data_IF_280637341405
#
_entry.id   IF_280637341405
#
_cell.length_a   1.000
_cell.length_b   1.000
_cell.length_c   1.000
_cell.angle_alpha   90.00
_cell.angle_beta   90.00
_cell.angle_gamma   90.00
#
_symmetry.space_group_name_H-M   'P 1'
#
loop_
_entity.id
_entity.type
_entity.pdbx_description
1 polymer ?
#
# COMPACT_ATOMS: atom_id res chain seq x y z
N UNK A 1 -19.15 -7.07 3.84
CA UNK A 1 -19.99 -6.06 3.17
C UNK A 1 -20.62 -6.69 1.64
N UNK A 2 -21.65 -6.12 1.36
CA UNK A 2 -22.29 -6.31 0.28
C UNK A 2 -22.72 -5.47 -0.66
N UNK A 3 -23.40 -5.25 -1.94
CA UNK A 3 -23.64 -4.22 -2.62
C UNK A 3 -24.92 -3.80 -2.26
N UNK A 4 -24.50 -2.21 -2.22
CA UNK A 4 -25.92 -1.32 -1.81
C UNK A 4 -26.46 -0.76 -2.61
N UNK A 5 -27.45 0.24 -2.67
CA UNK A 5 -27.54 1.39 -3.39
C UNK A 5 -26.50 2.87 -3.86
N UNK A 6 -25.98 2.66 -2.40
CA UNK A 6 -24.84 3.72 -2.88
C UNK A 6 -23.92 3.45 -3.82
N UNK A 7 -23.23 2.04 -3.58
CA UNK A 7 -22.61 1.67 -4.92
C UNK A 7 -22.98 1.41 -6.06
N UNK A 8 -24.04 1.34 -6.10
CA UNK A 8 -24.69 1.38 -7.70
C UNK A 8 -24.85 2.34 -8.34
N UNK A 9 -25.21 3.41 -7.52
CA UNK A 9 -25.11 5.14 -8.08
C UNK A 9 -23.66 5.34 -8.35
N UNK A 10 -22.82 5.10 -7.93
CA UNK A 10 -21.43 5.20 -8.45
C UNK A 10 -21.74 4.54 -9.74
N UNK A 11 -22.18 4.19 -10.29
CA UNK A 11 -22.10 3.01 -11.46
C UNK A 11 -22.96 3.93 -12.29
N UNK A 12 -23.85 4.57 -12.09
CA UNK A 12 -25.02 5.77 -12.75
C UNK A 12 -23.95 7.52 -13.26
N UNK A 13 -22.87 7.35 -11.75
CA UNK A 13 -22.12 8.36 -12.39
C UNK A 13 -21.51 8.00 -13.38
N UNK A 14 -20.83 7.08 -12.75
CA UNK A 14 -19.32 6.32 -14.03
C UNK A 14 -20.14 6.39 -15.41
N UNK A 15 -21.77 6.09 -15.64
CA UNK A 15 -21.97 6.14 -17.39
C UNK A 15 -21.92 7.50 -17.70
N UNK A 16 -22.13 8.62 -16.90
CA UNK A 16 -22.49 9.68 -17.81
C UNK A 16 -21.22 9.92 -18.38
N UNK A 17 -20.21 9.53 -17.92
CA UNK A 17 -18.77 9.93 -18.34
C UNK A 17 -18.12 8.74 -19.29
N UNK A 18 -18.73 7.70 -18.93
CA UNK A 18 -18.19 6.65 -19.76
C UNK A 18 -18.79 6.26 -21.54
N UNK A 19 -20.26 6.72 -21.39
CA UNK A 19 -20.69 6.60 -22.29
C UNK A 19 -20.37 7.36 -24.01
N UNK A 20 -19.83 7.88 -23.91
CA UNK A 20 -19.36 9.13 -24.79
C UNK A 20 -17.90 7.87 -25.96
N UNK A 21 -17.59 7.03 -24.92
CA UNK A 21 -16.17 6.50 -25.71
C UNK A 21 -16.65 5.43 -26.19
N UNK A 22 -15.61 4.36 -27.42
CA UNK A 22 -16.24 3.55 -28.07
C UNK A 22 -16.94 1.96 -27.66
N UNK A 23 -16.59 1.86 -26.28
CA UNK A 23 -16.96 0.69 -25.14
C UNK A 23 -17.61 1.10 -24.57
N UNK A 24 -17.81 1.98 -23.91
CA UNK A 24 -18.86 2.97 -22.75
C UNK A 24 -20.21 2.02 -22.39
N UNK A 25 -20.62 1.95 -23.86
CA UNK A 25 -22.20 1.00 -22.88
C UNK A 25 -21.78 -0.53 -22.74
N UNK A 26 -20.65 -1.18 -22.72
CA UNK A 26 -20.20 -2.76 -22.79
C UNK A 26 -19.76 -2.70 -21.71
N UNK A 27 -18.66 -1.58 -21.67
CA UNK A 27 -18.10 -1.18 -20.04
C UNK A 27 -19.25 -1.41 -18.92
N UNK A 28 -20.26 -0.39 -19.21
CA UNK A 28 -21.27 -0.08 -18.35
C UNK A 28 -22.61 -1.24 -18.06
N UNK A 29 -22.93 -1.80 -19.10
CA UNK A 29 -23.43 -2.96 -19.09
C UNK A 29 -22.80 -4.46 -18.43
N UNK A 30 -21.28 -4.64 -18.55
CA UNK A 30 -21.04 -5.44 -17.58
C UNK A 30 -20.60 -5.01 -15.95
N UNK A 31 -20.62 -3.86 -15.99
CA UNK A 31 -20.16 -3.73 -14.89
C UNK A 31 -21.72 -3.49 -13.95
N UNK A 32 -23.25 -3.24 -14.56
CA UNK A 32 -24.15 -3.65 -13.96
C UNK A 32 -24.71 -4.91 -13.90
N UNK A 33 -24.60 -6.21 -14.71
CA UNK A 33 -24.54 -7.37 -14.79
C UNK A 33 -23.86 -7.70 -13.10
N UNK A 34 -22.45 -7.17 -13.43
CA UNK A 34 -21.90 -7.82 -12.43
C UNK A 34 -22.20 -7.37 -10.65
N UNK A 35 -22.43 -5.86 -10.34
CA UNK A 35 -22.61 -5.32 -9.36
C UNK A 35 -24.37 -5.18 -8.93
N UNK A 36 -24.25 -6.20 -8.79
CA UNK A 36 -25.89 -6.54 -8.42
C UNK A 36 -26.30 -6.08 -7.13
N UNK A 37 -27.13 -5.19 -6.48
CA UNK A 37 -27.89 -5.26 -5.10
C UNK A 37 -27.68 -6.21 -4.42
N UNK A 38 -27.33 -6.79 -2.51
CA UNK A 38 -26.86 -7.41 -2.10
C UNK A 38 -26.33 -9.28 -2.52
N UNK A 39 -25.46 -8.68 -3.46
CA UNK A 39 -24.11 -9.38 -4.09
C UNK A 39 -22.87 -8.90 -2.90
N UNK A 40 -22.16 -9.79 -2.78
CA UNK A 40 -20.89 -9.85 -2.03
C UNK A 40 -20.02 -8.99 -3.10
N UNK A 41 -19.25 -7.92 -2.41
CA UNK A 41 -18.29 -6.93 -3.13
C UNK A 41 -17.23 -8.14 -3.83
N UNK A 42 -16.77 -9.48 -3.21
CA UNK A 42 -16.08 -10.43 -3.57
C UNK A 42 -16.61 -11.08 -5.08
N UNK A 43 -17.76 -11.57 -5.38
CA UNK A 43 -18.64 -12.11 -5.63
C UNK A 43 -18.87 -10.69 -7.27
N UNK A 44 -19.32 -10.14 -6.92
CA UNK A 44 -19.51 -9.03 -8.18
C UNK A 44 -17.97 -8.66 -8.81
N UNK A 45 -17.16 -8.39 -7.98
CA UNK A 45 -15.82 -8.43 -8.73
C UNK A 45 -15.14 -9.40 -9.25
N UNK A 46 -15.61 -10.61 -8.67
CA UNK A 46 -14.96 -11.64 -9.68
C UNK A 46 -15.76 -11.87 -10.95
N UNK A 47 -17.11 -11.80 -10.87
CA UNK A 47 -17.81 -11.39 -12.64
C UNK A 47 -17.39 -10.26 -13.33
N UNK A 48 -17.48 -9.54 -12.87
CA UNK A 48 -16.24 -8.58 -13.42
C UNK A 48 -15.27 -8.59 -14.04
N UNK A 49 -14.03 -9.27 -13.30
CA UNK A 49 -12.83 -9.86 -13.78
C UNK A 49 -12.85 -11.00 -14.70
N UNK A 50 -14.02 -12.25 -14.43
CA UNK A 50 -14.38 -12.91 -15.70
C UNK A 50 -14.67 -12.66 -16.49
N UNK A 51 -15.57 -11.67 -16.88
CA UNK A 51 -15.97 -10.52 -18.30
C UNK A 51 -14.87 -10.06 -18.98
N UNK A 52 -13.73 -9.25 -17.91
CA UNK A 52 -12.65 -9.07 -18.75
C UNK A 52 -11.71 -10.05 -19.14
N UNK A 53 -11.71 -11.35 -18.51
CA UNK A 53 -10.20 -12.01 -19.09
C UNK A 53 -10.32 -13.31 -18.62
N UNK A 54 -12.28 -13.54 -19.28
CA UNK A 54 -12.58 -15.27 -19.24
C UNK A 54 -11.99 -16.11 -20.26
N UNK A 55 -11.74 -15.09 -21.66
CA UNK A 55 -11.21 -16.03 -23.12
C UNK A 55 -9.70 -15.82 -22.83
N UNK A 56 -8.98 -15.44 -21.69
CA UNK A 56 -7.51 -16.00 -21.62
C UNK A 56 -7.43 -17.26 -20.74
N UNK A 57 -8.50 -17.69 -19.77
CA UNK A 57 -8.64 -18.82 -19.04
C UNK A 57 -8.24 -18.17 -17.27
N UNK A 58 -8.21 -17.28 -17.06
CA UNK A 58 -7.74 -16.62 -15.88
C UNK A 58 -8.67 -17.31 -15.13
N UNK A 59 -8.27 -18.08 -13.92
CA UNK A 59 -8.65 -19.00 -12.34
C UNK A 59 -8.47 -17.90 -11.41
N UNK A 60 -9.67 -17.42 -11.10
CA UNK A 60 -10.20 -16.59 -9.44
C UNK A 60 -10.38 -17.37 -8.28
N UNK A 61 -9.23 -17.54 -7.09
CA UNK A 61 -9.53 -18.21 -6.27
C UNK A 61 -10.43 -17.45 -5.17
N UNK A 62 -11.26 -17.59 -4.55
CA UNK A 62 -11.58 -16.96 -3.25
C UNK A 62 -10.99 -17.97 -2.32
N UNK A 63 -9.79 -17.00 -1.49
CA UNK A 63 -9.28 -17.94 -0.53
C UNK A 63 -10.25 -18.18 1.06
N UNK A 64 -11.37 -17.30 1.01
CA UNK A 64 -12.25 -17.60 2.38
C UNK A 64 -12.59 -18.44 2.10
N UNK A 65 -12.41 -19.98 2.44
CA UNK A 65 -13.08 -21.31 2.62
C UNK A 65 -12.98 -21.98 3.51
N UNK A 66 -13.19 -22.70 3.83
CA UNK A 66 -12.96 -23.39 5.35
C UNK A 66 -11.76 -24.62 5.02
N UNK A 67 -11.88 -25.51 3.83
CA UNK A 67 -11.19 -26.50 3.37
C UNK A 67 -9.92 -25.88 3.00
N UNK A 68 -9.76 -24.62 2.62
CA UNK A 68 -8.06 -24.23 2.37
C UNK A 68 -7.72 -23.67 3.43
N UNK A 69 -8.24 -23.23 4.48
CA UNK A 69 -8.03 -22.57 5.27
C UNK A 69 -7.68 -23.66 6.44
N UNK A 70 -8.24 -24.60 6.18
CA UNK A 70 -7.40 -25.89 7.21
C UNK A 70 -6.40 -26.63 6.69
N UNK A 71 -5.66 -26.17 5.49
CA UNK A 71 -4.26 -26.50 5.12
C UNK A 71 -3.17 -25.45 6.37
N UNK A 72 -4.07 -24.76 6.79
CA UNK A 72 -3.17 -23.64 7.57
C UNK A 72 -3.27 -23.77 9.14
N UNK A 73 -4.09 -24.76 9.35
CA UNK A 73 -4.56 -25.38 10.87
C UNK A 73 -3.28 -25.44 11.81
N UNK A 74 -2.40 -25.86 11.29
CA UNK A 74 -0.79 -26.22 12.43
C UNK A 74 -0.36 -25.22 12.45
N UNK A 75 0.12 -24.32 11.10
CA UNK A 75 0.56 -22.72 10.74
C UNK A 75 -0.13 -22.02 11.83
N UNK A 76 -1.26 -21.80 12.02
CA UNK A 76 -2.39 -20.71 12.37
C UNK A 76 -2.75 -21.29 14.42
N UNK A 77 -2.30 -22.75 14.67
CA UNK A 77 -2.42 -23.08 15.78
C UNK A 77 -0.97 -22.75 16.48
N UNK A 78 0.63 -22.43 15.34
CA UNK A 78 1.60 -22.07 16.15
C UNK A 78 1.73 -20.20 16.30
N UNK A 79 1.11 -19.80 15.32
CA UNK A 79 1.22 -18.54 15.55
C UNK A 79 0.32 -18.06 16.59
N UNK A 80 -1.21 -18.71 16.87
CA UNK A 80 -1.74 -18.35 18.10
C UNK A 80 -1.00 -18.97 19.38
N UNK A 81 -0.41 -19.95 19.59
CA UNK A 81 0.31 -19.98 20.67
C UNK A 81 1.54 -19.94 21.48
N UNK A 82 2.82 -19.65 19.97
CA UNK A 82 4.30 -19.62 20.19
C UNK A 82 4.78 -18.84 19.40
N UNK A 83 4.03 -17.88 18.66
CA UNK A 83 4.11 -16.80 17.62
C UNK A 83 5.34 -16.52 16.88
N UNK A 84 5.47 -17.88 16.84
CA UNK A 84 7.43 -18.24 15.72
C UNK A 84 7.41 -16.76 14.57
N UNK A 85 6.02 -16.85 13.80
CA UNK A 85 6.34 -15.87 12.99
C UNK A 85 6.89 -14.35 13.26
N UNK A 86 6.26 -13.64 14.38
CA UNK A 86 6.65 -12.60 14.49
C UNK A 86 7.93 -12.82 14.95
N UNK A 87 8.69 -13.35 15.19
CA UNK A 87 10.32 -13.64 16.14
C UNK A 87 11.14 -13.58 14.82
N UNK A 88 10.52 -14.63 13.81
CA UNK A 88 11.24 -14.91 12.41
C UNK A 88 11.22 -13.39 11.70
N UNK A 89 10.04 -13.44 11.59
CA UNK A 89 10.24 -11.71 10.76
C UNK A 89 10.84 -10.66 11.01
N UNK A 90 10.91 -10.18 13.16
CA UNK A 90 11.74 -9.61 13.15
C UNK A 90 13.03 -9.07 13.00
N UNK A 91 13.61 -10.40 13.49
CA UNK A 91 15.04 -10.97 13.44
C UNK A 91 15.44 -10.67 11.33
N UNK A 92 14.32 -10.79 10.42
CA UNK A 92 14.40 -10.56 9.32
C UNK A 92 14.56 -9.89 8.65
N UNK A 93 13.23 -8.37 9.24
CA UNK A 93 13.40 -7.08 9.18
C UNK A 93 14.32 -6.33 9.66
N UNK A 94 15.34 -6.85 11.20
CA UNK A 94 16.72 -6.07 11.52
C UNK A 94 17.69 -6.57 10.55
N UNK A 95 17.57 -7.74 9.86
CA UNK A 95 19.11 -8.04 9.18
C UNK A 95 18.57 -7.28 7.91
N UNK A 96 17.58 -6.69 7.17
CA UNK A 96 17.43 -6.25 6.21
C UNK A 96 17.68 -4.55 6.11
N UNK A 97 17.21 -4.20 8.01
CA UNK A 97 17.45 -2.97 8.45
C UNK A 97 19.15 -2.49 8.10
N UNK A 98 19.90 -3.49 8.95
CA UNK A 98 21.25 -3.53 9.38
C UNK A 98 21.85 -3.42 7.73
N UNK A 99 21.08 -3.73 6.73
CA UNK A 99 21.93 -4.28 5.22
C UNK A 99 21.21 -2.53 3.97
N UNK A 100 21.03 -1.96 5.02
CA UNK A 100 20.64 -0.94 4.44
C UNK A 100 18.99 -0.68 3.71
N UNK A 101 18.25 -2.04 3.89
CA UNK A 101 16.95 -1.92 3.34
C UNK A 101 15.99 -1.15 4.13
N UNK A 102 14.76 -0.69 3.60
CA UNK A 102 13.67 -0.23 4.25
C UNK A 102 12.41 -1.31 4.55
N UNK A 103 12.50 -1.53 5.57
CA UNK A 103 11.36 -2.83 5.98
C UNK A 103 9.87 -2.18 5.67
N UNK A 104 8.99 -2.95 5.01
CA UNK A 104 7.50 -2.12 5.19
C UNK A 104 6.41 -3.36 5.90
N UNK A 105 6.87 -3.92 6.40
CA UNK A 105 5.64 -5.00 7.05
C UNK A 105 6.13 -4.91 8.39
N UNK A 106 5.11 -4.75 9.76
CA UNK A 106 5.98 -5.15 10.44
C UNK A 106 4.82 -5.89 11.55
N UNK A 107 5.72 -7.47 11.69
CA UNK A 107 4.71 -8.73 12.38
C UNK A 107 3.89 -7.73 13.59
N UNK A 108 2.98 -8.68 14.03
CA UNK A 108 2.41 -8.53 15.37
C UNK A 108 2.39 -9.75 15.96
N UNK A 109 2.43 -10.24 17.44
CA UNK A 109 2.52 -11.55 18.32
C UNK A 109 1.65 -11.97 17.55
N UNK A 110 0.48 -11.87 17.34
CA UNK A 110 -0.68 -12.60 16.51
C UNK A 110 -0.80 -12.20 15.39
N UNK A 111 -0.65 -13.06 14.49
CA UNK A 111 -0.22 -12.37 12.83
C UNK A 111 -2.05 -12.52 12.20
N UNK A 112 -2.69 -13.28 12.72
CA UNK A 112 -4.00 -13.70 12.67
C UNK A 112 -5.43 -12.45 12.93
N UNK A 113 -6.43 -12.44 12.24
CA UNK A 113 -7.97 -11.84 12.74
C UNK A 113 -8.67 -13.04 12.56
N UNK A 114 -9.64 -12.73 13.74
CA UNK A 114 -11.21 -13.60 13.77
C UNK A 114 -12.40 -12.94 12.87
N UNK A 115 -12.66 -13.47 12.02
CA UNK A 115 -13.89 -13.10 11.14
C UNK A 115 -15.26 -14.14 11.86
N UNK A 116 -16.18 -12.67 12.32
CA UNK A 116 -17.63 -13.05 12.44
C UNK A 116 -18.65 -12.44 12.07
N UNK A 117 -19.38 -12.68 11.00
CA UNK A 117 -20.27 -11.49 10.49
C UNK A 117 -19.72 -11.01 9.32
N UNK A 118 -19.79 -9.50 9.63
CA UNK A 118 -19.19 -8.41 8.40
C UNK A 118 -17.98 -7.77 9.62
N UNK A 119 -17.75 -8.54 10.75
CA UNK A 119 -16.53 -8.06 11.88
C UNK A 119 -15.20 -8.67 11.23
N UNK A 120 -13.98 -7.97 11.47
CA UNK A 120 -12.96 -8.45 10.94
C UNK A 120 -11.93 -8.27 12.14
N UNK A 121 -11.86 -8.86 13.45
CA UNK A 121 -11.51 -8.20 14.71
C UNK A 121 -10.03 -9.08 14.84
N UNK A 122 -9.02 -8.43 15.81
CA UNK A 122 -7.71 -8.61 15.86
C UNK A 122 -7.80 -9.39 17.09
N UNK A 123 -6.69 -10.89 17.45
CA UNK A 123 -6.83 -11.19 18.37
C UNK A 123 -5.13 -11.02 18.98
N UNK A 124 -5.54 -10.77 20.15
CA UNK A 124 -4.57 -10.60 21.23
C UNK A 124 -4.51 -11.45 22.24
N UNK A 125 -3.07 -11.65 22.67
CA UNK A 125 -2.89 -12.67 24.08
C UNK A 125 -2.83 -11.87 25.18
N UNK A 126 -3.69 -11.95 26.02
CA UNK A 126 -3.73 -11.50 27.31
C UNK A 126 -3.73 -12.56 28.49
N UNK A 127 -2.42 -12.62 28.92
CA UNK A 127 -2.57 -13.52 30.06
C UNK A 127 -2.49 -14.82 29.28
N UNK A 128 -3.74 -15.76 30.05
CA UNK A 128 -3.55 -17.13 29.39
C UNK A 128 -4.63 -17.34 28.84
N UNK A 129 -5.38 -16.02 28.02
CA UNK A 129 -6.98 -16.19 27.39
C UNK A 129 -6.19 -15.19 25.94
N UNK A 130 -6.93 -15.42 24.53
CA UNK A 130 -7.18 -14.35 23.40
C UNK A 130 -8.00 -14.05 23.56
N UNK A 131 -8.16 -12.57 22.91
CA UNK A 131 -9.07 -11.49 23.04
C UNK A 131 -9.45 -11.08 21.99
N UNK A 132 -10.73 -11.01 21.42
CA UNK A 132 -11.08 -9.96 20.41
C UNK A 132 -11.23 -8.57 20.83
N UNK A 133 -10.45 -7.90 20.07
CA UNK A 133 -10.41 -6.49 20.46
C UNK A 133 -11.54 -5.37 20.59
N UNK A 134 -12.43 -5.93 19.51
CA UNK A 134 -13.60 -5.06 19.48
C UNK A 134 -15.12 -5.90 20.21
N UNK A 135 -15.28 -6.96 20.16
CA UNK A 135 -16.34 -7.66 20.70
C UNK A 135 -16.34 -8.00 22.26
N UNK A 136 -15.18 -7.85 23.07
CA UNK A 136 -15.36 -8.64 24.23
C UNK A 136 -15.18 -9.97 24.46
N UNK A 137 -15.27 -10.93 22.95
CA UNK A 137 -15.25 -11.99 22.87
C UNK A 137 -13.58 -12.54 23.38
N UNK A 138 -13.49 -13.47 24.61
CA UNK A 138 -12.67 -14.15 25.17
C UNK A 138 -12.91 -15.47 24.94
N UNK A 139 -11.49 -16.35 24.50
CA UNK A 139 -11.36 -17.74 24.28
C UNK A 139 -9.53 -18.30 25.18
N UNK A 140 -10.09 -19.07 26.09
CA UNK A 140 -9.15 -19.86 26.87
C UNK A 140 -8.20 -20.58 25.31
N UNK A 141 -7.09 -21.39 25.69
CA UNK A 141 -6.14 -22.31 24.97
C UNK A 141 -7.41 -22.79 24.61
N UNK A 142 -7.93 -23.98 25.01
CA UNK A 142 -8.66 -25.05 24.88
C UNK A 142 -9.83 -24.39 23.56
N UNK A 143 -10.15 -23.47 24.29
CA UNK A 143 -11.66 -22.83 22.83
C UNK A 143 -11.07 -22.41 21.99
N UNK A 144 -10.28 -21.54 21.50
CA UNK A 144 -9.40 -20.89 20.44
C UNK A 144 -8.98 -21.98 19.56
N UNK A 145 -8.34 -22.99 20.07
CA UNK A 145 -8.01 -24.10 19.02
C UNK A 145 -9.06 -25.14 18.66
N UNK A 146 -10.17 -25.28 19.60
CA UNK A 146 -11.51 -26.07 19.35
C UNK A 146 -11.92 -25.06 18.37
N UNK A 147 -12.07 -23.61 18.16
CA UNK A 147 -12.41 -22.67 17.59
C UNK A 147 -11.71 -22.97 16.55
N UNK A 148 -10.47 -23.16 16.17
CA UNK A 148 -9.78 -23.56 14.75
C UNK A 148 -9.74 -24.34 14.16
N UNK A 149 -10.42 -25.63 14.98
CA UNK A 149 -10.47 -26.88 14.29
C UNK A 149 -12.06 -27.30 13.83
N UNK A 150 -12.95 -26.39 14.48
CA UNK A 150 -14.08 -26.81 14.19
C UNK A 150 -14.61 -25.59 12.88
N UNK A 151 -13.86 -24.56 12.92
CA UNK A 151 -14.31 -23.26 12.27
C UNK A 151 -12.63 -22.50 11.74
N UNK A 152 -11.93 -23.04 10.52
CA UNK A 152 -10.81 -22.39 10.28
C UNK A 152 -10.92 -21.09 9.10
N UNK A 153 -11.97 -21.32 8.73
CA UNK A 153 -12.64 -19.86 8.05
C UNK A 153 -12.85 -18.86 8.82
N UNK A 154 -13.14 -19.04 9.52
CA UNK A 154 -12.49 -17.82 10.75
C UNK A 154 -11.42 -17.19 10.94
N UNK A 155 -10.91 -17.79 10.86
CA UNK A 155 -8.95 -17.29 11.15
C UNK A 155 -8.39 -16.57 9.63
N UNK A 156 -8.41 -15.33 9.69
CA UNK A 156 -7.94 -14.67 8.47
C UNK A 156 -6.50 -14.74 8.78
N UNK A 157 -5.12 -14.86 8.00
CA UNK A 157 -4.22 -14.12 8.15
C UNK A 157 -3.62 -12.90 7.88
N UNK A 158 -3.26 -11.98 8.06
CA UNK A 158 -2.36 -10.79 7.90
C UNK A 158 -1.05 -10.86 7.11
N UNK A 159 -0.47 -9.57 6.55
CA UNK A 159 0.38 -9.65 5.69
C UNK A 159 1.30 -10.73 5.79
N UNK A 160 1.80 -11.01 6.83
CA UNK A 160 2.67 -11.83 7.20
C UNK A 160 2.13 -13.09 7.10
N UNK A 161 1.27 -13.85 7.21
CA UNK A 161 0.85 -15.14 7.39
C UNK A 161 0.21 -15.39 5.54
N UNK A 162 -0.13 -14.24 4.86
CA UNK A 162 -1.29 -14.59 4.05
C UNK A 162 -0.75 -14.80 2.71
N UNK A 163 0.83 -14.72 2.91
CA UNK A 163 1.96 -15.45 1.72
C UNK A 163 1.76 -16.69 1.77
N UNK A 164 2.56 -17.16 3.30
CA UNK A 164 2.16 -18.97 3.48
C UNK A 164 1.04 -19.41 3.11
N UNK A 165 -0.05 -18.84 3.49
CA UNK A 165 -1.38 -19.51 2.84
C UNK A 165 -1.77 -19.33 1.47
N UNK A 166 -1.09 -18.44 0.84
CA UNK A 166 -1.38 -18.53 -0.64
C UNK A 166 0.00 -19.71 -1.50
N UNK A 167 0.87 -19.55 -0.55
CA UNK A 167 1.92 -20.71 -1.97
C UNK A 167 1.34 -22.41 -0.76
N UNK A 168 0.69 -21.82 0.41
CA UNK A 168 0.34 -23.35 0.35
C UNK A 168 -0.88 -24.14 -0.25
N UNK A 169 -1.78 -23.07 -0.46
CA UNK A 169 -3.28 -24.09 -1.14
C UNK A 169 -3.01 -23.86 -2.82
N UNK A 170 -2.06 -22.62 -3.30
CA UNK A 170 -1.78 -23.16 -4.40
C UNK A 170 0.13 -22.98 -4.70
N UNK A 171 0.96 -24.02 -4.77
CA UNK A 171 2.23 -23.96 -4.92
C UNK A 171 2.35 -23.25 -6.01
N UNK A 172 3.01 -21.75 -5.94
CA UNK A 172 3.29 -20.66 -7.13
C UNK A 172 4.34 -21.08 -7.84
N UNK A 173 4.70 -21.13 -8.69
CA UNK A 173 5.95 -20.59 -9.46
C UNK A 173 6.47 -19.39 -9.55
N UNK A 174 5.79 -18.64 -9.58
CA UNK A 174 6.01 -17.19 -9.62
C UNK A 174 4.98 -16.33 -9.05
N UNK A 175 5.38 -15.53 -7.66
CA UNK A 175 4.41 -14.31 -7.24
C UNK A 175 5.01 -13.07 -7.94
N UNK A 176 3.63 -12.46 -8.12
CA UNK A 176 3.64 -11.09 -8.83
C UNK A 176 2.93 -9.99 -8.21
N UNK A 177 4.40 -9.33 -7.73
CA UNK A 177 3.85 -8.29 -6.63
C UNK A 177 3.97 -6.72 -7.32
N UNK A 178 3.73 -5.67 -6.68
CA UNK A 178 3.88 -4.28 -6.34
C UNK A 178 5.45 -4.32 -6.15
N UNK A 179 6.04 -3.07 -6.06
CA UNK A 179 6.80 -2.94 -5.30
C UNK A 179 7.14 -3.03 -3.70
N UNK A 180 6.19 -2.36 -2.97
CA UNK A 180 5.99 -3.01 -2.20
C UNK A 180 5.59 -4.38 -1.16
N UNK A 181 5.30 -5.07 -2.02
CA UNK A 181 5.01 -6.66 -1.61
C UNK A 181 6.21 -6.77 -2.19
N UNK A 182 6.93 -6.64 -3.28
CA UNK A 182 7.80 -7.71 -3.49
C UNK A 182 8.92 -7.56 -1.84
N UNK A 183 9.30 -5.93 -1.72
CA UNK A 183 10.13 -5.59 -0.77
C UNK A 183 9.40 -6.41 0.27
N UNK A 184 8.38 -6.27 1.15
CA UNK A 184 8.06 -6.93 2.23
C UNK A 184 8.23 -8.66 2.19
N UNK A 185 8.00 -8.92 0.99
CA UNK A 185 8.06 -10.70 0.87
C UNK A 185 9.18 -11.04 1.57
N UNK A 186 10.59 -10.23 0.64
CA UNK A 186 11.84 -10.65 1.15
C UNK A 186 11.92 -11.21 2.66
N UNK A 187 11.48 -10.03 3.19
CA UNK A 187 11.43 -10.14 5.21
C UNK A 187 10.48 -11.64 5.60
N UNK A 188 9.84 -12.14 4.79
CA UNK A 188 9.34 -13.79 4.68
C UNK A 188 9.81 -14.75 4.21
N UNK A 189 11.32 -14.90 3.64
CA UNK A 189 11.95 -15.98 3.31
C UNK A 189 12.03 -16.94 4.35
N UNK A 190 13.01 -16.09 5.37
CA UNK A 190 13.02 -17.07 6.49
C UNK A 190 11.79 -17.63 7.41
N UNK A 191 10.74 -17.16 7.41
CA UNK A 191 9.72 -18.15 7.74
C UNK A 191 8.88 -18.92 6.95
N UNK A 192 8.97 -19.10 5.18
CA UNK A 192 9.23 -19.99 4.38
C UNK A 192 9.95 -21.04 4.67
N UNK A 193 11.35 -20.84 4.91
CA UNK A 193 12.51 -21.95 5.15
C UNK A 193 11.64 -22.61 6.93
N UNK A 194 11.27 -22.10 7.68
CA UNK A 194 10.63 -22.46 8.81
C UNK A 194 9.72 -23.79 8.69
N UNK A 195 8.52 -22.86 7.83
CA UNK A 195 7.42 -24.08 8.07
C UNK A 195 7.28 -24.44 6.66
N UNK A 196 8.79 -24.82 6.19
CA UNK A 196 9.05 -25.61 4.80
C UNK A 196 7.71 -25.90 3.52
N UNK A 197 7.63 -24.30 3.60
CA UNK A 197 7.01 -23.99 2.43
C UNK A 197 7.41 -23.32 1.23
N UNK A 198 7.56 -23.77 0.11
CA UNK A 198 8.06 -23.60 -1.09
C UNK A 198 8.31 -21.83 -0.87
N UNK A 199 9.50 -21.02 -1.45
CA UNK A 199 9.25 -19.46 -1.47
C UNK A 199 9.40 -19.64 -3.31
N UNK A 200 8.20 -18.57 -3.86
CA UNK A 200 8.49 -18.40 -4.83
C UNK A 200 9.57 -17.50 -5.58
N UNK A 201 9.53 -17.54 -6.96
CA UNK A 201 10.30 -16.70 -7.68
C UNK A 201 9.66 -15.20 -7.33
N UNK A 202 9.89 -13.99 -7.04
CA UNK A 202 9.26 -12.62 -7.00
C UNK A 202 9.05 -11.76 -8.38
N UNK A 203 8.69 -11.77 -8.95
CA UNK A 203 8.20 -10.58 -10.09
C UNK A 203 7.55 -9.45 -9.57
N UNK A 204 8.17 -8.08 -9.82
CA UNK A 204 7.84 -6.82 -9.98
C UNK A 204 6.82 -6.76 -11.60
N UNK A 205 5.77 -6.83 -10.65
CA UNK A 205 4.41 -6.32 -12.08
C UNK A 205 4.85 -4.78 -12.58
N UNK A 206 4.32 -5.43 -13.90
CA UNK A 206 4.57 -4.52 -14.95
C UNK A 206 4.01 -2.89 -14.79
N UNK A 207 4.53 -1.68 -14.91
CA UNK A 207 4.02 -0.37 -14.48
C UNK A 207 3.72 0.46 -15.37
N UNK A 208 3.04 0.97 -16.27
CA UNK A 208 2.26 1.27 -17.16
C UNK A 208 2.05 2.62 -16.92
N UNK A 209 2.38 3.56 -17.67
CA UNK A 209 1.39 5.41 -17.68
C UNK A 209 0.95 5.39 -19.45
N UNK A 210 -0.62 5.71 -19.20
CA UNK A 210 -1.31 5.67 -20.52
C UNK A 210 -1.14 7.20 -20.25
N UNK A 211 -0.70 7.77 -21.81
CA UNK A 211 -0.45 9.17 -22.17
C UNK A 211 -1.50 9.33 -23.55
N UNK A 212 -2.23 10.05 -23.20
CA UNK A 212 -3.55 10.72 -24.60
C UNK A 212 -2.52 11.10 -25.38
N UNK A 213 -2.54 11.47 -26.45
CA UNK A 213 -1.56 12.05 -27.61
C UNK A 213 -2.00 13.49 -27.27
N UNK A 214 -3.37 13.97 -27.16
CA UNK A 214 -3.18 15.73 -26.83
C UNK A 214 -2.56 16.14 -25.33
N UNK A 215 -2.36 15.25 -24.71
CA UNK A 215 -1.38 15.37 -23.27
C UNK A 215 0.19 15.09 -23.90
N UNK A 216 0.48 14.75 -24.47
CA UNK A 216 1.94 14.26 -24.86
C UNK A 216 2.11 15.45 -25.49
N UNK A 217 1.05 16.38 -26.28
CA UNK A 217 1.66 17.47 -27.39
C UNK A 217 1.62 18.62 -26.65
N UNK A 218 0.42 18.55 -24.93
CA UNK A 218 0.63 20.06 -24.38
C UNK A 218 1.98 19.66 -23.28
N UNK A 219 2.23 18.45 -23.06
CA UNK A 219 3.74 18.71 -22.36
C UNK A 219 4.68 19.20 -23.06
N UNK A 220 5.28 18.31 -24.31
CA UNK A 220 6.00 19.25 -25.15
C UNK A 220 6.21 20.25 -25.43
N UNK A 221 4.82 21.34 -25.32
CA UNK A 221 4.63 22.34 -25.87
C UNK A 221 5.35 23.18 -24.94
N UNK A 222 4.98 22.75 -23.58
CA UNK A 222 5.84 23.47 -22.40
C UNK A 222 6.93 23.07 -22.29
N UNK A 223 7.55 22.33 -23.44
CA UNK A 223 8.83 22.14 -23.04
C UNK A 223 9.35 20.71 -22.07
N UNK A 224 8.54 19.86 -21.38
CA UNK A 224 8.60 18.68 -20.74
C UNK A 224 8.98 17.43 -21.57
N UNK A 225 9.42 16.62 -20.98
CA UNK A 225 9.23 15.44 -21.39
C UNK A 225 8.10 14.57 -20.28
N UNK A 226 7.94 13.70 -20.75
CA UNK A 226 6.63 12.50 -20.18
C UNK A 226 7.63 12.07 -18.53
N UNK A 227 8.60 11.85 -18.86
CA UNK A 227 9.09 11.66 -17.37
C UNK A 227 9.23 12.90 -16.55
N UNK A 228 9.25 13.57 -16.95
CA UNK A 228 9.23 15.06 -16.12
C UNK A 228 8.16 15.04 -14.99
N UNK A 229 6.91 14.75 -15.66
CA UNK A 229 5.63 14.01 -14.87
C UNK A 229 5.57 13.34 -14.00
N UNK A 230 6.56 12.76 -13.30
CA UNK A 230 7.46 12.02 -12.01
C UNK A 230 7.80 13.13 -11.09
N UNK A 231 8.10 13.90 -11.37
CA UNK A 231 8.83 15.13 -10.72
C UNK A 231 8.04 16.20 -9.68
N UNK A 232 8.11 16.25 -8.61
CA UNK A 232 7.31 17.29 -7.43
C UNK A 232 6.41 18.87 -8.99
N UNK A 233 5.38 19.15 -8.21
CA UNK A 233 5.26 20.30 -9.12
C UNK A 233 5.75 21.62 -8.52
N UNK A 234 6.63 21.53 -7.33
CA UNK A 234 7.36 23.05 -7.05
C UNK A 234 8.85 22.77 -8.55
N UNK A 235 9.18 21.77 -8.67
CA UNK A 235 10.07 20.99 -9.82
C UNK A 235 10.00 21.97 -10.99
N UNK A 236 9.03 21.31 -11.53
CA UNK A 236 8.68 21.51 -12.63
C UNK A 236 8.27 23.24 -12.85
N UNK A 237 7.78 23.76 -11.82
CA UNK A 237 7.52 25.67 -11.96
C UNK A 237 9.10 25.70 -11.57
N UNK A 238 9.79 25.06 -10.75
CA UNK A 238 11.36 26.10 -11.40
C UNK A 238 11.92 25.78 -12.31
N UNK A 239 11.92 24.20 -13.02
CA UNK A 239 12.04 24.21 -14.64
C UNK A 239 11.61 25.68 -15.46
N UNK A 240 10.34 25.60 -15.17
CA UNK A 240 10.05 26.32 -16.08
C UNK A 240 10.17 27.81 -16.11
N UNK A 241 10.17 28.32 -14.48
CA UNK A 241 11.03 29.49 -14.11
C UNK A 241 12.07 30.20 -14.88
N UNK A 242 13.12 28.59 -14.64
CA UNK A 242 14.14 29.24 -14.89
C UNK A 242 14.56 28.91 -16.94
N UNK A 243 14.14 28.31 -17.05
CA UNK A 243 13.74 28.33 -18.45
C UNK A 243 13.56 29.83 -19.33
N UNK A 244 12.63 30.05 -19.00
CA UNK A 244 11.80 31.32 -19.82
C UNK A 244 12.09 32.65 -19.21
N UNK A 245 12.54 32.65 -17.47
CA UNK A 245 13.15 34.14 -17.20
C UNK A 245 14.17 34.47 -17.97
N UNK A 246 14.09 35.81 -18.52
CA UNK A 246 15.12 36.58 -19.00
C UNK A 246 15.85 37.21 -17.89
N UNK A 247 14.73 37.49 -16.84
CA UNK A 247 15.81 38.24 -15.50
C UNK A 247 16.58 37.17 -14.50
N UNK A 248 17.46 37.76 -13.89
CA UNK A 248 17.73 36.94 -12.58
C UNK A 248 16.78 36.59 -11.67
N UNK A 249 16.78 35.02 -11.62
CA UNK A 249 15.83 34.39 -10.88
C UNK A 249 16.20 34.31 -9.56
N UNK A 250 17.77 34.60 -9.21
CA UNK A 250 18.47 34.79 -7.69
C UNK A 250 18.68 35.98 -7.44
N UNK A 251 18.61 36.80 -6.30
CA UNK A 251 19.24 38.35 -5.95
C UNK A 251 20.12 37.67 -5.39
N UNK A 252 21.27 37.19 -5.78
CA UNK A 252 22.31 36.95 -5.90
C UNK A 252 23.24 38.25 -6.54
N UNK A 253 23.77 39.17 -5.30
CA UNK A 253 24.17 40.21 -5.89
C UNK A 253 23.51 41.67 -4.67
N UNK A 254 22.22 41.57 -4.84
CA UNK A 254 21.39 42.49 -4.53
C UNK A 254 21.48 42.46 -2.54
N UNK A 255 21.58 40.87 -2.45
CA UNK A 255 21.47 41.10 -0.80
C UNK A 255 22.84 41.07 -0.22
N UNK A 256 24.20 40.95 -0.96
CA UNK A 256 25.37 41.11 -0.89
C UNK A 256 26.23 42.81 -0.48
N UNK A 257 25.33 43.22 -1.15
CA UNK A 257 25.28 44.90 -1.58
C UNK A 257 24.42 45.17 -0.49
N UNK A 258 23.39 44.93 0.22
CA UNK A 258 22.60 45.44 1.33
C UNK A 258 23.44 45.02 2.32
N UNK A 259 24.31 43.70 2.56
CA UNK A 259 24.99 43.61 3.39
C UNK A 259 26.41 44.52 3.99
N UNK A 260 26.95 44.89 2.37
CA UNK A 260 27.84 45.61 2.58
C UNK A 260 27.49 47.33 3.31
N UNK A 261 26.23 47.83 2.90
CA UNK A 261 25.83 49.12 3.31
C UNK A 261 24.71 49.09 4.29
N UNK A 262 24.48 47.88 4.69
CA UNK A 262 24.52 47.61 6.19
C UNK A 262 25.92 47.49 7.20
N UNK A 263 27.23 47.08 6.84
CA UNK A 263 28.23 46.75 6.99
C UNK A 263 28.63 48.39 7.20
N UNK A 264 28.55 49.39 6.13
CA UNK A 264 28.64 50.51 5.92
C UNK A 264 28.23 51.47 7.07
N UNK A 265 27.05 51.43 7.34
CA UNK A 265 26.32 52.24 7.97
C UNK A 265 26.13 52.02 9.93
N UNK A 266 26.96 50.74 9.77
CA UNK A 266 27.17 50.21 11.35
C UNK A 266 28.79 50.71 11.70
N UNK A 267 29.34 50.61 10.58
CA UNK A 267 30.62 51.50 11.06
C UNK A 267 30.55 53.17 11.06
N UNK A 268 29.71 53.60 10.54
CA UNK A 268 29.56 55.25 10.86
C UNK A 268 29.34 55.34 12.26
N UNK A 269 27.56 54.92 12.18
CA UNK A 269 27.46 54.42 13.78
C UNK A 269 28.28 54.06 14.88
N UNK A 270 28.93 53.34 14.76
CA UNK A 270 30.03 52.62 15.95
C UNK A 270 31.02 54.39 16.17
N UNK A 271 31.85 54.99 14.71
CA UNK A 271 31.84 56.07 15.02
C UNK A 271 31.88 57.02 15.82
N UNK A 272 30.66 57.72 15.64
CA UNK A 272 30.05 58.36 16.52
C UNK A 272 29.67 57.91 17.87
N UNK A 273 29.17 57.28 17.86
CA UNK A 273 28.93 56.32 19.26
C UNK A 273 29.33 54.71 19.97
N UNK A 274 30.80 54.51 20.29
CA UNK A 274 31.52 53.59 20.23
C UNK A 274 30.29 52.25 20.99
N UNK A 275 29.18 51.96 21.84
CA UNK A 275 28.71 51.13 22.38
C UNK A 275 27.80 50.60 21.40
N UNK A 276 27.21 51.24 20.30
CA UNK A 276 26.43 50.66 19.55
C UNK A 276 26.40 49.52 18.42
N UNK A 277 27.89 49.50 18.46
CA UNK A 277 28.49 48.38 17.41
C UNK A 277 27.52 47.07 17.77
N UNK A 278 26.71 46.69 19.14
CA UNK A 278 26.00 45.53 19.43
C UNK A 278 24.46 45.30 19.12
N UNK A 279 24.17 46.27 19.01
CA UNK A 279 23.02 47.23 18.44
C UNK A 279 22.13 46.33 17.27
N UNK A 280 22.87 46.04 16.16
CA UNK A 280 23.15 45.99 14.81
C UNK A 280 23.03 44.98 14.60
N UNK A 281 22.17 43.86 14.86
CA UNK A 281 22.13 42.38 14.43
C UNK A 281 21.75 41.84 12.69
N UNK A 282 22.20 41.32 12.18
CA UNK A 282 21.44 40.51 10.94
C UNK A 282 20.21 39.81 11.17
#
# INVERSE_FOLDING_TARGET
MVIDQHLISLIDRMQGELLVHPFGESIIAALRASYQKGMTVAAATFHFVNFLFSEYGLVVLQPDNAALKSQMATVFEDDLLQQTASGIVESSATALEKAGYKVQANPREINLFYLEGDQRERIERKGENWVLINSRKTFSKTEILKELADHPEKFSPNVILRGLYQEKILPNIVFIGGGGETAYWLQLKELFTHYQIPFPVLLLRNSFLVVEQKWKEKIARLGFTTEDLFLPEQDLLNKLVLRDSKNPTRLNGAIGDLEKLYTGFRQQAAALIPHWKHMWRP
#
